data_IF_040844275120
#
_entry.id   IF_040844275120
#
_cell.length_a   1.000
_cell.length_b   1.000
_cell.length_c   1.000
_cell.angle_alpha   90.00
_cell.angle_beta   90.00
_cell.angle_gamma   90.00
#
_symmetry.space_group_name_H-M   'P 1'
#
loop_
_entity.id
_entity.type
_entity.pdbx_description
1 polymer ?
#
# COMPACT_ATOMS: atom_id res chain seq x y z
N UNK A 1 36.96 3.24 13.70
CA UNK A 1 36.19 2.31 13.95
C UNK A 1 34.96 2.25 13.30
N UNK A 2 34.70 1.75 12.06
CA UNK A 2 33.62 1.55 11.66
C UNK A 2 32.74 0.20 11.55
N UNK A 3 31.06 0.84 12.41
CA UNK A 3 30.34 0.16 12.79
C UNK A 3 29.34 -0.07 11.33
N UNK A 4 29.74 -1.37 10.85
CA UNK A 4 29.19 -1.77 9.39
C UNK A 4 28.02 -3.08 9.97
N UNK A 5 27.01 -2.29 11.15
CA UNK A 5 25.85 -3.24 11.72
C UNK A 5 24.94 -3.72 10.45
N UNK A 6 25.10 -4.81 9.85
CA UNK A 6 24.36 -4.89 8.66
C UNK A 6 23.19 -5.58 9.05
N UNK A 7 22.09 -5.07 8.74
CA UNK A 7 20.50 -5.33 9.08
C UNK A 7 20.09 -6.68 9.34
N UNK A 8 20.41 -7.28 10.28
CA UNK A 8 20.27 -8.79 10.50
C UNK A 8 19.03 -8.26 11.82
N UNK A 9 17.73 -8.88 11.72
CA UNK A 9 16.64 -8.45 12.39
C UNK A 9 17.03 -8.49 13.87
N UNK A 10 17.27 -7.41 14.42
CA UNK A 10 17.84 -7.12 16.09
C UNK A 10 17.30 -8.31 16.92
N UNK A 11 17.50 -9.14 17.37
CA UNK A 11 17.83 -10.16 18.25
C UNK A 11 17.67 -9.14 19.54
N UNK A 12 16.91 -9.77 20.59
CA UNK A 12 16.73 -9.05 22.07
C UNK A 12 18.27 -8.96 22.31
N UNK A 13 18.11 -7.72 23.81
CA UNK A 13 19.62 -7.38 23.93
C UNK A 13 20.05 -8.60 24.94
N UNK A 14 20.83 -8.87 25.35
CA UNK A 14 21.67 -9.94 26.15
C UNK A 14 20.91 -9.85 27.62
N UNK A 15 21.04 -8.49 28.19
CA UNK A 15 20.40 -7.97 29.73
C UNK A 15 18.77 -8.52 29.48
N UNK A 16 18.18 -8.52 28.50
CA UNK A 16 16.94 -8.78 28.36
C UNK A 16 16.87 -10.52 28.32
N UNK A 17 17.63 -11.94 27.72
CA UNK A 17 17.82 -12.84 27.59
C UNK A 17 17.61 -13.47 28.79
N UNK A 18 18.14 -13.17 29.97
CA UNK A 18 17.96 -14.39 31.23
C UNK A 18 17.29 -13.31 32.69
N UNK A 19 16.92 -13.87 33.06
CA UNK A 19 16.30 -13.13 34.16
C UNK A 19 18.03 -13.31 35.45
N UNK A 20 17.99 -12.94 36.87
CA UNK A 20 18.20 -12.81 37.66
C UNK A 20 18.99 -14.31 38.33
N UNK A 21 18.04 -15.59 37.79
CA UNK A 21 17.67 -16.85 38.67
C UNK A 21 18.42 -17.65 37.27
N UNK A 22 19.00 -17.17 36.39
CA UNK A 22 19.36 -17.75 34.95
C UNK A 22 18.50 -18.57 34.41
N UNK A 23 17.47 -18.30 34.39
CA UNK A 23 15.77 -18.87 33.79
C UNK A 23 15.66 -17.35 32.35
N UNK A 24 15.20 -17.95 31.74
CA UNK A 24 15.18 -17.09 30.39
C UNK A 24 13.73 -15.73 30.86
N UNK A 25 13.91 -15.11 30.70
CA UNK A 25 13.04 -13.43 31.17
C UNK A 25 11.91 -14.00 30.65
N UNK A 26 11.04 -13.30 31.54
CA UNK A 26 9.71 -13.04 31.49
C UNK A 26 9.42 -12.45 29.79
N UNK A 27 10.06 -11.60 29.42
CA UNK A 27 10.49 -10.62 28.10
C UNK A 27 10.25 -12.42 26.74
N UNK A 28 11.44 -12.93 26.83
CA UNK A 28 11.96 -14.18 26.01
C UNK A 28 10.84 -15.02 26.20
N UNK A 29 9.81 -15.17 27.07
CA UNK A 29 8.44 -16.32 27.17
C UNK A 29 7.48 -15.71 26.36
N UNK A 30 7.58 -14.65 26.58
CA UNK A 30 6.52 -13.81 25.88
C UNK A 30 6.38 -13.59 24.36
N UNK A 31 7.67 -12.84 23.98
CA UNK A 31 8.09 -13.07 22.76
C UNK A 31 7.73 -14.75 21.98
N UNK A 32 8.31 -16.02 22.73
CA UNK A 32 8.15 -17.34 21.99
C UNK A 32 6.23 -17.29 22.18
N UNK A 33 5.92 -17.23 23.20
CA UNK A 33 4.18 -16.81 23.32
C UNK A 33 3.53 -16.68 22.13
N UNK A 34 4.22 -15.65 21.96
CA UNK A 34 3.28 -14.57 20.45
C UNK A 34 4.00 -15.08 19.43
N UNK A 35 4.62 -16.15 19.29
CA UNK A 35 5.33 -16.44 17.44
C UNK A 35 6.12 -15.67 17.33
N UNK A 36 7.29 -14.26 18.34
CA UNK A 36 8.28 -13.98 17.63
C UNK A 36 9.90 -14.37 17.80
N UNK A 37 9.44 -15.73 17.88
CA UNK A 37 10.92 -16.71 17.74
C UNK A 37 12.34 -16.40 16.71
N UNK A 38 12.06 -15.07 16.01
CA UNK A 38 13.08 -14.76 15.45
C UNK A 38 13.80 -13.50 15.99
N UNK A 39 13.00 -12.96 17.26
CA UNK A 39 13.58 -12.56 17.70
C UNK A 39 14.70 -12.81 19.29
N UNK A 40 14.36 -13.93 19.31
CA UNK A 40 14.98 -14.77 20.52
C UNK A 40 16.29 -15.48 19.85
N UNK A 41 17.98 -15.38 20.09
CA UNK A 41 18.66 -16.36 20.36
C UNK A 41 18.67 -17.86 19.85
N UNK A 42 18.94 -18.34 18.94
CA UNK A 42 18.78 -19.91 18.92
C UNK A 42 18.83 -20.50 20.63
N UNK A 43 20.00 -20.59 21.23
CA UNK A 43 20.55 -20.94 22.46
C UNK A 43 19.32 -20.62 24.04
N UNK A 44 18.98 -19.65 23.91
CA UNK A 44 17.78 -19.08 24.33
C UNK A 44 16.82 -20.37 24.36
N UNK A 45 16.00 -20.37 22.98
CA UNK A 45 15.48 -21.24 22.54
C UNK A 45 15.34 -22.45 22.91
N UNK A 46 16.84 -23.17 23.07
CA UNK A 46 17.47 -24.51 23.48
C UNK A 46 16.92 -24.60 24.99
N UNK A 47 17.89 -23.94 25.31
CA UNK A 47 17.62 -23.54 27.09
C UNK A 47 15.90 -23.67 27.37
N UNK A 48 15.14 -22.79 26.88
CA UNK A 48 13.44 -22.63 27.23
C UNK A 48 13.09 -24.48 27.03
N UNK A 49 13.14 -24.91 25.76
CA UNK A 49 12.62 -26.58 25.79
C UNK A 49 13.36 -27.65 26.45
N UNK A 50 14.64 -27.16 27.12
CA UNK A 50 15.13 -28.27 28.08
C UNK A 50 15.08 -28.00 29.19
N UNK A 51 14.27 -26.79 29.33
CA UNK A 51 14.21 -26.42 31.08
C UNK A 51 12.92 -26.46 31.46
N UNK A 52 12.78 -27.88 32.42
CA UNK A 52 10.97 -27.83 32.68
C UNK A 52 10.33 -26.20 33.33
N UNK A 53 11.43 -25.49 34.33
CA UNK A 53 11.06 -24.02 34.84
C UNK A 53 10.50 -23.17 33.70
N UNK A 54 11.22 -22.52 32.46
CA UNK A 54 10.75 -22.24 31.53
C UNK A 54 9.83 -22.99 30.89
N UNK A 55 9.69 -24.09 30.32
CA UNK A 55 8.71 -25.01 29.72
C UNK A 55 7.38 -24.58 30.03
N UNK A 56 7.28 -24.71 31.74
CA UNK A 56 5.84 -24.71 31.91
C UNK A 56 5.43 -22.93 32.24
N UNK A 57 6.54 -22.26 32.27
CA UNK A 57 6.31 -20.55 31.83
C UNK A 57 5.68 -20.51 31.04
N UNK A 58 6.34 -21.05 29.57
CA UNK A 58 6.13 -21.00 28.51
C UNK A 58 4.81 -21.26 28.04
N UNK A 59 4.05 -22.03 28.60
CA UNK A 59 3.28 -23.03 28.43
C UNK A 59 1.53 -21.93 29.24
N UNK A 60 2.43 -21.27 30.33
CA UNK A 60 1.64 -20.21 30.92
C UNK A 60 0.97 -19.11 30.22
N UNK A 61 2.20 -18.72 30.15
CA UNK A 61 2.29 -17.00 28.86
C UNK A 61 1.69 -17.40 27.49
N UNK A 62 1.84 -18.30 26.93
CA UNK A 62 1.09 -18.73 25.56
C UNK A 62 -0.59 -19.08 26.28
N UNK A 63 -1.17 -19.63 27.11
CA UNK A 63 -2.33 -19.46 27.62
C UNK A 63 -2.69 -18.09 27.49
N UNK A 64 -2.18 -17.44 28.22
CA UNK A 64 -2.12 -16.14 28.47
C UNK A 64 -2.66 -15.33 27.18
N UNK A 65 -1.48 -15.32 26.23
CA UNK A 65 -1.38 -14.59 25.43
C UNK A 65 -2.84 -15.06 24.15
N UNK A 66 -3.19 -16.32 24.24
CA UNK A 66 -4.29 -16.71 23.61
C UNK A 66 -5.87 -16.23 24.08
N UNK A 67 -6.14 -15.89 25.41
CA UNK A 67 -6.89 -15.15 26.30
C UNK A 67 -6.91 -13.81 25.88
N UNK A 68 -5.85 -13.17 25.93
CA UNK A 68 -5.42 -11.80 25.67
C UNK A 68 -5.92 -11.52 23.95
N UNK A 69 -5.97 -11.88 23.14
CA UNK A 69 -6.18 -11.83 21.92
C UNK A 69 -7.61 -12.48 21.28
N UNK A 70 -8.42 -13.16 21.65
CA UNK A 70 -9.89 -13.57 22.00
C UNK A 70 -10.42 -11.99 23.07
N UNK A 71 -10.00 -11.19 23.77
CA UNK A 71 -10.60 -10.33 24.34
C UNK A 71 -10.30 -9.34 23.55
N UNK A 72 -8.93 -9.09 23.23
CA UNK A 72 -8.67 -7.61 22.10
C UNK A 72 -9.89 -7.79 20.63
N UNK A 73 -9.57 -8.89 20.29
CA UNK A 73 -10.71 -9.69 19.17
C UNK A 73 -11.79 -9.13 19.50
N UNK A 74 -12.76 -8.96 20.94
CA UNK A 74 -14.19 -9.52 20.84
C UNK A 74 -14.01 -8.13 21.41
N UNK A 75 -13.13 -7.02 22.05
CA UNK A 75 -13.47 -5.77 22.24
C UNK A 75 -13.19 -4.74 20.64
N UNK A 76 -12.64 -5.49 20.03
CA UNK A 76 -12.73 -4.73 18.34
C UNK A 76 -13.82 -5.01 17.62
N UNK A 77 -14.48 -6.05 17.77
CA UNK A 77 -15.90 -6.45 17.01
C UNK A 77 -16.87 -5.55 17.51
N UNK A 78 -16.71 -5.80 18.85
CA UNK A 78 -17.87 -4.70 19.99
C UNK A 78 -17.68 -2.81 19.16
N UNK A 79 -16.81 -2.39 19.01
CA UNK A 79 -16.35 -1.17 18.87
C UNK A 79 -16.49 -0.88 17.35
N UNK A 80 -16.27 -2.19 15.87
CA UNK A 80 -16.34 -1.80 15.07
C UNK A 80 -18.23 -1.72 14.87
N UNK A 81 -18.84 -2.55 15.75
CA UNK A 81 -20.77 -2.74 15.79
C UNK A 81 -21.30 -1.54 16.13
N UNK A 82 -20.51 -0.82 17.37
CA UNK A 82 -20.98 0.19 18.17
C UNK A 82 -20.62 1.58 17.63
N UNK A 83 -19.53 1.46 16.39
CA UNK A 83 -19.00 2.82 15.79
C UNK A 83 -20.05 3.12 14.95
N UNK A 84 -20.41 4.53 14.78
CA UNK A 84 -21.36 5.16 14.72
C UNK A 84 -20.63 5.23 12.80
N UNK A 85 -22.21 4.81 11.74
CA UNK A 85 -22.48 4.89 10.13
C UNK A 85 -21.46 5.84 10.23
N UNK A 86 -20.23 5.74 8.81
CA UNK A 86 -19.77 7.26 8.70
C UNK A 86 -20.35 7.92 8.56
N UNK A 87 -20.24 8.89 8.79
CA UNK A 87 -21.66 10.23 8.40
C UNK A 87 -20.65 10.37 6.47
N UNK A 88 -21.43 10.74 5.62
CA UNK A 88 -21.16 10.96 4.48
C UNK A 88 -20.68 10.11 3.69
N UNK A 89 -21.50 9.98 2.25
CA UNK A 89 -21.25 9.18 1.26
C UNK A 89 -19.93 9.12 0.92
N UNK A 90 -18.70 8.30 0.72
CA UNK A 90 -17.61 8.60 0.01
C UNK A 90 -17.72 8.90 -1.38
N UNK A 91 -18.82 8.58 -2.02
CA UNK A 91 -19.07 9.01 -3.27
C UNK A 91 -19.02 10.54 -3.37
N UNK A 92 -19.45 11.52 -2.19
CA UNK A 92 -19.42 13.12 -1.95
C UNK A 92 -17.58 13.68 -2.03
N UNK A 93 -16.62 12.78 -1.17
CA UNK A 93 -15.59 13.32 -0.94
C UNK A 93 -14.62 12.32 -2.21
N UNK A 94 -14.65 11.55 -3.19
CA UNK A 94 -14.37 11.09 -4.50
C UNK A 94 -14.40 11.87 -5.43
N UNK A 95 -16.15 12.79 -5.51
CA UNK A 95 -16.84 13.68 -6.37
C UNK A 95 -15.56 15.10 -5.85
N UNK A 96 -15.58 15.66 -5.02
CA UNK A 96 -15.11 16.81 -4.76
C UNK A 96 -13.43 17.10 -5.19
N UNK A 97 -13.14 15.85 -4.76
CA UNK A 97 -11.22 15.19 -5.03
C UNK A 97 -11.06 15.34 -6.47
N UNK A 98 -12.01 14.63 -7.23
CA UNK A 98 -12.13 14.46 -8.49
C UNK A 98 -12.12 15.95 -9.22
N UNK A 99 -12.96 17.29 -8.39
CA UNK A 99 -13.22 18.25 -9.33
C UNK A 99 -12.14 19.38 -9.37
N UNK A 100 -11.29 19.22 -8.09
CA UNK A 100 -10.24 19.61 -7.25
C UNK A 100 -9.28 19.51 -8.44
N UNK A 101 -9.18 18.21 -8.59
CA UNK A 101 -7.74 17.76 -9.48
C UNK A 101 -8.40 18.17 -10.94
N UNK A 102 -9.68 17.98 -11.32
CA UNK A 102 -10.00 18.62 -12.79
C UNK A 102 -9.70 20.19 -12.93
N UNK A 103 -10.06 21.35 -11.85
CA UNK A 103 -9.91 22.40 -11.84
C UNK A 103 -8.25 22.39 -11.90
N UNK A 104 -7.30 22.01 -11.41
CA UNK A 104 -6.07 21.88 -11.36
C UNK A 104 -5.43 22.11 -12.82
N UNK A 105 -5.84 21.03 -13.42
CA UNK A 105 -5.51 20.47 -14.97
C UNK A 105 -5.87 21.85 -16.07
N UNK A 106 -6.75 22.36 -15.64
CA UNK A 106 -7.50 23.52 -16.73
C UNK A 106 -5.98 24.93 -17.27
N UNK A 107 -5.11 25.16 -16.06
CA UNK A 107 -3.91 25.65 -16.52
C UNK A 107 -3.04 25.13 -17.60
N UNK A 108 -3.07 23.95 -17.35
CA UNK A 108 -2.09 22.63 -18.05
C UNK A 108 -2.42 22.21 -19.44
N UNK A 109 -3.85 22.11 -19.64
CA UNK A 109 -4.93 21.97 -20.66
C UNK A 109 -4.50 23.11 -21.14
N UNK A 110 -4.66 24.20 -20.87
CA UNK A 110 -5.19 25.51 -21.82
C UNK A 110 -3.63 25.81 -22.32
N UNK A 111 -2.67 25.71 -21.67
CA UNK A 111 -0.74 25.67 -21.91
C UNK A 111 -0.69 24.74 -23.06
N UNK A 112 -1.46 23.78 -22.93
CA UNK A 112 -1.19 22.55 -24.39
C UNK A 112 -2.13 22.74 -25.13
N UNK A 113 -2.85 23.38 -25.22
CA UNK A 113 -4.36 23.95 -26.21
C UNK A 113 -3.49 24.71 -27.07
N UNK A 114 -2.84 25.70 -26.40
CA UNK A 114 -1.88 27.13 -27.06
C UNK A 114 -0.96 26.55 -27.80
N UNK A 115 -0.46 25.20 -27.35
CA UNK A 115 0.76 24.37 -28.13
C UNK A 115 0.09 23.34 -29.07
N UNK A 116 -0.82 22.99 -29.36
CA UNK A 116 -1.26 22.32 -30.07
C UNK A 116 -1.01 22.64 -32.06
N UNK A 117 -1.26 23.61 -32.18
CA UNK A 117 -1.04 23.96 -33.40
C UNK A 117 0.44 23.56 -34.26
N UNK A 118 1.18 23.73 -33.09
CA UNK A 118 2.41 23.36 -33.27
C UNK A 118 2.73 21.86 -32.73
N UNK A 119 2.39 21.27 -32.22
CA UNK A 119 2.02 19.97 -31.62
C UNK A 119 1.68 19.36 -32.75
N UNK A 120 0.43 19.65 -33.50
CA UNK A 120 -0.38 18.90 -34.58
C UNK A 120 0.45 18.90 -35.92
N UNK A 121 1.72 20.09 -36.06
CA UNK A 121 2.21 19.66 -37.32
C UNK A 121 3.35 18.64 -37.31
N UNK A 122 3.95 18.49 -35.95
CA UNK A 122 4.99 17.66 -35.79
C UNK A 122 4.95 16.33 -35.16
N UNK A 123 3.31 15.97 -34.90
CA UNK A 123 3.09 14.63 -34.94
C UNK A 123 2.48 14.30 -36.16
N UNK A 124 2.04 15.49 -37.38
CA UNK A 124 2.18 14.83 -38.67
C UNK A 124 3.03 14.39 -39.26
N UNK A 125 4.31 14.47 -38.85
CA UNK A 125 5.53 14.32 -39.62
C UNK A 125 6.35 13.25 -38.53
N UNK A 126 5.61 12.80 -37.04
CA UNK A 126 5.97 11.61 -36.58
C UNK A 126 4.91 11.01 -36.53
N UNK A 127 4.01 10.60 -36.94
CA UNK A 127 2.91 9.77 -36.42
C UNK A 127 2.75 8.18 -36.46
N UNK A 128 3.77 7.87 -36.82
CA UNK A 128 3.93 5.64 -36.88
C UNK A 128 4.65 5.61 -35.48
N UNK A 129 5.15 6.75 -34.95
CA UNK A 129 6.04 6.52 -33.73
C UNK A 129 4.86 6.31 -32.55
N UNK A 130 4.09 7.27 -32.47
CA UNK A 130 3.98 7.68 -31.56
C UNK A 130 2.24 6.29 -32.05
N UNK A 131 1.04 6.32 -32.67
CA UNK A 131 0.78 5.00 -32.41
C UNK A 131 1.06 3.82 -31.43
N UNK A 132 2.72 3.90 -31.85
CA UNK A 132 3.30 2.33 -30.71
C UNK A 132 3.43 2.53 -30.26
N UNK A 133 4.12 3.94 -29.92
CA UNK A 133 3.61 4.21 -28.16
C UNK A 133 2.58 4.09 -27.00
N UNK A 134 1.07 4.53 -27.90
CA UNK A 134 -0.12 4.44 -27.66
C UNK A 134 -0.38 2.88 -27.31
N UNK A 135 0.07 2.18 -28.48
CA UNK A 135 -0.39 0.27 -28.22
C UNK A 135 0.69 -0.40 -27.05
N UNK A 136 1.88 0.26 -27.02
CA UNK A 136 2.46 -0.53 -25.96
C UNK A 136 2.25 -0.22 -24.85
N UNK A 137 1.36 1.01 -24.44
CA UNK A 137 0.97 1.79 -23.08
C UNK A 137 -0.80 1.43 -22.84
N UNK A 138 -1.12 0.55 -23.90
CA UNK A 138 -2.73 0.25 -24.03
C UNK A 138 -2.57 -1.43 -23.44
N UNK A 139 -1.40 -2.15 -23.97
CA UNK A 139 -0.96 -3.21 -24.07
C UNK A 139 -0.41 -3.50 -22.44
N UNK A 140 0.21 -3.14 -22.28
CA UNK A 140 0.62 -2.96 -20.79
C UNK A 140 -0.35 -2.24 -19.53
N UNK A 141 -1.42 -1.75 -19.74
CA UNK A 141 -2.39 -1.31 -19.38
C UNK A 141 -3.13 -2.43 -19.36
N UNK A 142 -3.31 -2.89 -19.96
CA UNK A 142 -4.10 -4.35 -20.26
C UNK A 142 -3.86 -5.52 -19.37
N UNK A 143 -2.53 -5.26 -19.48
CA UNK A 143 -2.17 -6.42 -18.29
C UNK A 143 -1.78 -6.10 -16.65
N UNK A 144 -1.81 -4.86 -16.54
CA UNK A 144 -1.66 -4.48 -14.88
C UNK A 144 -3.03 -4.52 -14.52
N UNK A 145 -3.99 -5.18 -14.94
CA UNK A 145 -5.72 -5.01 -14.64
C UNK A 145 -5.97 -5.96 -13.64
N UNK A 146 -5.57 -6.50 -12.43
CA UNK A 146 -5.65 -7.51 -11.59
C UNK A 146 -6.55 -6.33 -10.17
N UNK A 147 -5.91 -4.75 -10.15
CA UNK A 147 -6.93 -4.11 -9.36
C UNK A 147 -8.12 -3.19 -10.11
N UNK A 148 -9.10 -3.72 -9.62
CA UNK A 148 -10.64 -2.74 -10.17
C UNK A 148 -10.62 -1.52 -9.88
N UNK A 149 -9.52 -1.38 -9.13
CA UNK A 149 -9.91 0.66 -8.70
C UNK A 149 -9.21 1.20 -9.91
N UNK A 150 -8.35 0.97 -11.11
CA UNK A 150 -7.11 1.90 -12.01
C UNK A 150 -8.19 2.09 -13.61
N UNK A 151 -8.85 0.92 -13.25
CA UNK A 151 -9.61 0.77 -15.06
C UNK A 151 -10.73 1.71 -15.19
N UNK A 152 -11.34 2.38 -13.59
CA UNK A 152 -12.50 3.74 -14.38
C UNK A 152 -11.41 4.77 -14.71
N UNK A 153 -10.57 4.89 -13.79
CA UNK A 153 -9.57 6.17 -14.15
C UNK A 153 -9.04 6.27 -15.68
N UNK A 154 -8.90 5.66 -15.88
CA UNK A 154 -7.87 4.97 -17.26
C UNK A 154 -9.07 5.15 -18.33
N UNK A 155 -10.02 4.62 -17.75
CA UNK A 155 -11.54 4.48 -18.64
C UNK A 155 -11.82 5.80 -19.16
N UNK A 156 -11.70 6.76 -17.97
CA UNK A 156 -11.91 8.21 -18.32
C UNK A 156 -10.92 8.79 -18.44
N UNK A 157 -9.84 8.79 -18.35
CA UNK A 157 -8.60 9.43 -19.35
C UNK A 157 -8.89 9.16 -20.54
N UNK A 158 -9.19 8.19 -21.65
CA UNK A 158 -8.92 7.28 -22.75
C UNK A 158 -10.54 8.38 -23.58
N UNK A 159 -11.53 8.42 -22.71
CA UNK A 159 -12.71 8.82 -23.20
C UNK A 159 -12.62 10.20 -23.13
N UNK A 160 -12.52 11.17 -22.49
CA UNK A 160 -11.63 12.39 -22.45
C UNK A 160 -11.13 12.64 -23.88
N UNK A 161 -9.72 12.21 -23.87
CA UNK A 161 -8.78 11.94 -24.92
C UNK A 161 -9.74 11.51 -26.11
N UNK A 162 -10.10 11.00 -26.73
CA UNK A 162 -11.00 10.80 -27.60
C UNK A 162 -11.95 11.91 -27.81
N UNK A 163 -12.46 12.47 -26.83
CA UNK A 163 -13.61 13.86 -27.56
C UNK A 163 -12.53 15.05 -27.66
N UNK A 164 -12.03 15.36 -27.15
CA UNK A 164 -10.96 16.06 -27.52
C UNK A 164 -10.42 15.82 -29.09
N UNK A 165 -9.50 15.00 -29.17
CA UNK A 165 -9.36 14.84 -30.60
C UNK A 165 -10.53 14.48 -31.32
N UNK A 166 -12.10 14.67 -31.64
CA UNK A 166 -13.00 14.50 -31.95
C UNK A 166 -13.28 15.69 -32.44
N UNK A 167 -13.52 16.75 -31.39
CA UNK A 167 -13.78 17.88 -31.78
C UNK A 167 -12.59 19.04 -31.94
N UNK A 168 -11.38 18.14 -32.25
CA UNK A 168 -10.55 19.26 -32.98
C UNK A 168 -10.33 19.10 -34.20
N UNK A 169 -11.14 17.56 -34.38
CA UNK A 169 -11.29 17.44 -36.23
C UNK A 169 -12.25 18.04 -36.76
N UNK A 170 -13.53 18.04 -36.19
CA UNK A 170 -14.71 18.91 -36.09
C UNK A 170 -14.33 20.44 -36.68
N UNK A 171 -13.70 20.48 -35.55
CA UNK A 171 -13.30 22.19 -35.86
C UNK A 171 -12.28 22.80 -37.08
N UNK A 172 -11.33 21.56 -37.51
CA UNK A 172 -10.55 21.65 -38.86
C UNK A 172 -11.37 21.47 -39.85
N UNK A 173 -12.88 20.44 -40.20
CA UNK A 173 -13.32 20.64 -41.22
C UNK A 173 -14.37 21.74 -41.21
N UNK A 174 -14.18 22.78 -40.37
CA UNK A 174 -15.64 23.96 -40.23
C UNK A 174 -14.73 25.10 -40.81
N UNK A 175 -13.51 25.12 -40.73
CA UNK A 175 -12.88 26.11 -41.37
C UNK A 175 -13.30 26.14 -43.17
N UNK A 176 -13.29 27.22 -43.49
CA UNK A 176 -13.58 27.17 -45.12
C UNK A 176 -12.46 27.16 -45.83
#
# INVERSE_FOLDING_TARGET
MNDTSSDTPASLPEDLLYGEDGHASDVVLTCLADGEEALVPGRVRVHVLECAVCSAQLGNAALLSLRAHDEVRGYVAARAKAAPAPPHSPYLALALGSLVAGLSAVPRLASLAAEAPRLGRDLAHGGPSFLRVLREAAWLGAHALVGRGLSVSLSASFALLACAVWLARARARARP
#
